data_IF_865133561579
#
_entry.id   IF_865133561579
#
_cell.length_a   1.000
_cell.length_b   1.000
_cell.length_c   1.000
_cell.angle_alpha   90.00
_cell.angle_beta   90.00
_cell.angle_gamma   90.00
#
_symmetry.space_group_name_H-M   'P 1'
#
loop_
_entity.id
_entity.type
_entity.pdbx_description
1 polymer ?
#
# COMPACT_ATOMS: atom_id res chain seq x y z
N UNK A 1 -2.81 1.86 -13.39
CA UNK A 1 -1.88 2.43 -12.81
C UNK A 1 -1.20 2.18 -11.72
N UNK A 2 -1.32 1.45 -10.69
CA UNK A 2 -0.90 1.08 -9.62
C UNK A 2 -0.08 -0.25 -10.05
N UNK A 3 -0.59 -1.04 -10.95
CA UNK A 3 0.40 -2.33 -11.29
C UNK A 3 0.89 -2.28 -12.34
N UNK A 4 1.88 -1.19 -12.52
CA UNK A 4 3.14 -1.10 -12.99
C UNK A 4 4.37 -1.03 -12.27
N UNK A 5 3.66 -1.08 -11.08
CA UNK A 5 5.05 -0.78 -10.02
C UNK A 5 4.25 -2.23 -8.86
N UNK A 6 3.30 -1.91 -8.49
CA UNK A 6 2.90 -3.02 -7.28
C UNK A 6 1.83 -4.46 -8.19
N UNK A 7 2.69 -5.72 -7.49
CA UNK A 7 2.08 -6.75 -7.79
C UNK A 7 0.72 -6.97 -6.88
N UNK A 8 -0.51 -7.49 -7.53
CA UNK A 8 -1.59 -8.34 -6.60
C UNK A 8 -1.70 -10.09 -7.32
N UNK A 9 -1.16 -10.69 -6.31
CA UNK A 9 -1.56 -11.96 -6.57
C UNK A 9 -3.06 -12.57 -6.87
N UNK A 10 -3.15 -13.41 -7.73
CA UNK A 10 -4.66 -13.79 -8.08
C UNK A 10 -5.69 -12.96 -8.64
N UNK A 11 -5.32 -11.57 -9.04
CA UNK A 11 -6.02 -10.14 -9.69
C UNK A 11 -5.78 -10.72 -11.66
N UNK A 12 -4.84 -10.96 -11.74
CA UNK A 12 -4.44 -11.24 -12.97
C UNK A 12 -4.90 -12.77 -13.53
N UNK A 13 -5.55 -13.76 -12.91
CA UNK A 13 -6.39 -15.11 -13.08
C UNK A 13 -6.04 -16.05 -12.19
N UNK A 14 -7.00 -16.91 -11.97
CA UNK A 14 -7.62 -17.53 -10.71
C UNK A 14 -6.72 -18.95 -10.43
N UNK A 15 -5.63 -19.19 -11.75
CA UNK A 15 -4.78 -20.17 -11.80
C UNK A 15 -3.27 -19.72 -12.09
N UNK A 16 -3.14 -18.36 -11.95
CA UNK A 16 -1.60 -18.05 -11.90
C UNK A 16 -1.05 -17.78 -10.74
N UNK A 17 -0.35 -18.65 -10.15
CA UNK A 17 0.64 -18.49 -9.57
C UNK A 17 2.09 -17.72 -9.56
N UNK A 18 1.79 -16.85 -11.01
CA UNK A 18 2.67 -16.15 -11.62
C UNK A 18 2.15 -14.49 -11.27
N UNK A 19 3.44 -13.75 -10.59
CA UNK A 19 3.23 -12.39 -10.59
C UNK A 19 2.50 -11.57 -11.82
N UNK A 20 1.54 -10.97 -11.84
CA UNK A 20 1.17 -10.05 -12.68
C UNK A 20 2.78 -9.73 -14.05
N UNK A 21 2.25 -10.71 -15.05
CA UNK A 21 3.44 -10.06 -16.64
C UNK A 21 3.08 -8.82 -16.30
N UNK A 22 3.77 -7.29 -16.52
CA UNK A 22 3.72 -6.65 -16.50
C UNK A 22 3.96 -5.74 -15.25
N UNK A 23 4.14 -5.92 -14.00
CA UNK A 23 4.73 -5.24 -13.03
C UNK A 23 6.11 -5.14 -13.35
N UNK A 24 6.52 -4.12 -13.68
CA UNK A 24 7.86 -4.32 -13.71
C UNK A 24 8.82 -4.29 -12.54
N UNK A 25 9.55 -5.76 -12.41
CA UNK A 25 9.97 -6.27 -11.44
C UNK A 25 11.26 -6.12 -11.69
N UNK A 26 11.54 -5.41 -12.76
CA UNK A 26 13.47 -5.19 -12.77
C UNK A 26 13.47 -3.98 -11.74
N UNK A 27 13.61 -4.23 -10.61
CA UNK A 27 14.23 -3.36 -9.65
C UNK A 27 12.99 -3.41 -8.55
N UNK A 28 12.82 -4.08 -7.32
CA UNK A 28 12.53 -4.10 -5.92
C UNK A 28 11.82 -2.62 -5.61
N UNK A 29 11.39 -2.38 -6.05
CA UNK A 29 10.98 -1.00 -5.92
C UNK A 29 10.07 -0.33 -5.37
N UNK A 30 8.65 -1.09 -5.67
CA UNK A 30 7.44 -1.44 -4.72
C UNK A 30 7.23 -2.87 -4.05
N UNK A 31 6.73 -2.47 -3.25
CA UNK A 31 5.96 -3.85 -2.04
C UNK A 31 4.68 -4.60 -2.96
N UNK A 32 4.94 -6.03 -3.12
CA UNK A 32 3.73 -6.74 -3.43
C UNK A 32 2.27 -6.22 -2.07
N UNK A 33 1.23 -5.77 -3.39
CA UNK A 33 0.33 -5.82 -1.99
C UNK A 33 -0.87 -6.69 -1.54
N UNK A 34 -0.56 -8.21 -2.14
CA UNK A 34 -1.29 -8.98 -2.06
C UNK A 34 -2.13 -9.35 -0.52
N UNK A 35 -1.65 -8.70 0.82
CA UNK A 35 -1.44 -9.35 2.05
C UNK A 35 -1.44 -7.99 2.83
N UNK A 36 -1.78 -6.09 1.82
CA UNK A 36 -1.42 -5.39 2.39
C UNK A 36 -2.33 -5.33 4.16
N UNK A 37 -3.21 -5.62 3.97
CA UNK A 37 -4.53 -5.45 4.92
C UNK A 37 -3.84 -6.40 6.31
N UNK A 38 -2.85 -7.34 6.04
CA UNK A 38 -2.39 -8.20 6.77
C UNK A 38 -0.59 -7.70 7.81
N UNK A 39 -0.55 -6.58 7.21
CA UNK A 39 0.65 -5.78 8.02
C UNK A 39 -0.02 -4.62 8.41
N UNK A 40 0.34 -4.29 9.79
CA UNK A 40 0.22 -3.08 10.78
C UNK A 40 0.96 -1.80 10.75
N UNK A 41 1.94 -1.71 9.21
CA UNK A 41 2.26 -0.55 9.02
C UNK A 41 2.03 -0.79 7.46
N UNK A 42 2.83 0.65 6.82
CA UNK A 42 2.74 1.16 5.12
C UNK A 42 4.48 2.20 4.81
N UNK A 43 4.65 2.36 4.02
CA UNK A 43 5.04 3.55 3.31
C UNK A 43 6.72 2.65 3.63
N UNK A 44 7.17 1.69 4.25
CA UNK A 44 7.89 1.92 4.55
C UNK A 44 8.24 1.38 5.82
N UNK A 45 7.07 1.16 6.95
CA UNK A 45 7.15 1.13 8.24
C UNK A 45 7.39 2.54 8.74
N UNK A 46 6.73 3.69 8.58
CA UNK A 46 6.91 5.00 9.17
C UNK A 46 5.65 5.63 9.27
N UNK A 47 4.60 4.81 8.78
CA UNK A 47 3.19 4.89 8.75
C UNK A 47 2.38 3.79 9.48
N UNK A 48 1.42 3.91 10.43
CA UNK A 48 0.63 2.99 11.07
C UNK A 48 -0.76 2.63 9.85
N UNK A 49 -1.18 1.31 9.68
CA UNK A 49 -1.94 1.43 8.93
C UNK A 49 -3.22 0.81 9.56
N UNK A 50 -3.29 1.30 10.75
CA UNK A 50 -4.06 1.29 11.31
C UNK A 50 -4.50 2.42 12.95
N UNK A 51 -5.51 2.69 13.20
CA UNK A 51 -5.49 3.64 14.60
C UNK A 51 -5.72 2.81 15.45
N UNK A 52 -5.38 3.11 16.48
CA UNK A 52 -5.41 2.35 17.71
C UNK A 52 -6.89 1.14 18.29
N UNK A 53 -7.63 1.56 17.88
CA UNK A 53 -9.12 1.16 17.80
C UNK A 53 -9.25 0.00 16.74
N UNK A 54 -8.26 -0.42 16.16
CA UNK A 54 -7.89 -1.36 15.59
C UNK A 54 -8.76 -0.42 13.60
N UNK A 55 -9.62 0.28 13.49
CA UNK A 55 -10.08 1.27 12.53
C UNK A 55 -8.92 0.97 11.28
N UNK A 56 -9.16 1.15 9.86
CA UNK A 56 -8.07 1.39 8.97
C UNK A 56 -7.62 2.87 9.25
N UNK A 57 -6.58 3.73 9.46
CA UNK A 57 -5.93 4.52 9.26
C UNK A 57 -6.21 5.33 7.68
N UNK A 58 -7.43 6.02 7.55
CA UNK A 58 -7.92 6.16 6.27
C UNK A 58 -7.16 7.57 6.30
N UNK A 59 -7.18 8.35 6.98
CA UNK A 59 -6.33 9.78 6.71
C UNK A 59 -5.18 9.82 6.09
N UNK A 60 -4.60 8.84 7.04
CA UNK A 60 -2.78 8.78 6.80
C UNK A 60 -2.81 8.11 5.09
N UNK A 61 -3.38 7.00 4.82
CA UNK A 61 -3.39 6.32 3.57
C UNK A 61 -4.10 7.03 2.96
N UNK A 62 -4.81 7.74 2.75
CA UNK A 62 -5.10 8.75 1.78
C UNK A 62 -4.47 9.63 1.58
N UNK A 63 -3.85 10.18 2.11
CA UNK A 63 -2.86 11.33 1.88
C UNK A 63 -1.36 10.69 1.58
N UNK A 64 -1.27 9.43 2.10
CA UNK A 64 -0.22 9.10 1.05
C UNK A 64 -0.58 8.73 -0.39
N UNK A 65 -1.82 8.36 -0.87
CA UNK A 65 -2.55 8.09 -2.07
C UNK A 65 -2.31 9.23 -3.01
N UNK A 66 -2.90 10.21 -2.31
CA UNK A 66 -3.08 11.98 -2.78
C UNK A 66 -1.20 12.26 -3.38
N UNK A 67 -0.35 11.82 -2.25
CA UNK A 67 0.53 12.75 -2.55
C UNK A 67 1.96 12.50 -2.22
N UNK A 68 2.53 10.63 -2.05
CA UNK A 68 3.08 10.03 -1.47
C UNK A 68 4.87 11.27 -0.87
N UNK A 69 4.78 11.72 -2.21
CA UNK A 69 6.69 12.55 -2.23
C UNK A 69 6.26 13.48 -1.33
N UNK A 70 4.92 14.01 -0.82
CA UNK A 70 4.83 15.04 0.13
C UNK A 70 5.19 14.29 1.42
N UNK A 71 4.25 13.48 2.37
CA UNK A 71 4.59 12.56 2.83
C UNK A 71 5.96 11.97 3.42
N UNK A 72 6.69 11.20 2.35
CA UNK A 72 8.22 10.99 2.14
C UNK A 72 8.98 10.80 0.83
N UNK A 73 9.79 11.94 1.08
CA UNK A 73 10.76 12.31 -0.19
C UNK A 73 10.49 11.11 -1.02
N UNK A 74 10.28 11.31 -2.11
CA UNK A 74 11.30 9.70 -3.13
C UNK A 74 12.15 10.78 -3.99
N UNK A 75 13.18 9.55 -4.53
CA UNK A 75 14.52 9.43 -4.90
C UNK A 75 13.59 9.50 -6.75
N UNK A 76 13.31 10.38 -7.62
CA UNK A 76 13.00 10.01 -8.67
C UNK A 76 13.82 9.74 -9.60
N UNK A 77 15.00 9.94 -9.77
CA UNK A 77 16.07 9.50 -10.84
C UNK A 77 16.30 8.11 -10.25
N UNK A 78 16.57 7.91 -8.94
CA UNK A 78 16.67 5.80 -8.60
C UNK A 78 15.23 5.11 -8.93
N UNK A 79 14.11 5.89 -9.15
CA UNK A 79 12.89 4.93 -9.43
C UNK A 79 12.38 4.43 -7.84
N UNK A 80 12.86 5.01 -6.66
CA UNK A 80 12.59 4.40 -5.44
C UNK A 80 11.62 5.89 -4.44
N UNK A 81 10.72 5.07 -4.04
CA UNK A 81 9.47 5.88 -3.41
C UNK A 81 8.43 5.89 -4.62
N UNK A 82 6.83 6.24 -3.88
CA UNK A 82 5.92 6.27 -4.69
C UNK A 82 5.73 7.30 -5.11
N UNK A 83 5.64 7.86 -6.63
CA UNK A 83 5.65 9.00 -7.13
C UNK A 83 4.00 9.50 -7.04
N UNK A 84 3.36 11.34 -7.34
CA UNK A 84 2.26 11.46 -6.73
C UNK A 84 1.68 10.84 -8.35
N UNK A 85 0.86 10.38 -8.00
CA UNK A 85 -0.27 9.24 -9.26
C UNK A 85 -1.46 10.25 -9.81
N UNK A 86 -1.67 11.90 -9.15
CA UNK A 86 -2.47 12.44 -9.61
C UNK A 86 -3.77 11.81 -9.43
N UNK A 87 -4.50 11.38 -8.85
CA UNK A 87 -5.87 10.78 -8.69
C UNK A 87 -6.29 11.56 -8.35
N UNK A 88 -8.16 11.63 -8.66
CA UNK A 88 -9.33 12.24 -8.11
C UNK A 88 -9.27 11.56 -6.78
N UNK A 89 -10.40 12.52 -5.34
CA UNK A 89 -10.91 11.95 -4.38
C UNK A 89 -11.75 10.50 -4.64
N UNK A 90 -12.22 10.38 -5.30
CA UNK A 90 -13.47 9.45 -5.88
C UNK A 90 -12.57 7.94 -6.27
N UNK A 91 -11.42 8.82 -7.32
CA UNK A 91 -10.44 7.24 -7.79
C UNK A 91 -9.55 6.53 -5.97
N UNK A 92 -9.00 7.81 -4.92
CA UNK A 92 -8.59 7.55 -4.02
C UNK A 92 -9.89 6.60 -3.11
N UNK A 93 -10.84 6.82 -3.21
CA UNK A 93 -11.89 6.10 -2.12
C UNK A 93 -11.94 4.77 -2.99
N UNK A 94 -11.66 4.55 -4.59
CA UNK A 94 -12.14 3.06 -5.32
C UNK A 94 -10.88 2.86 -5.04
N UNK A 95 -9.43 3.16 -4.74
CA UNK A 95 -8.39 2.72 -4.27
C UNK A 95 -8.46 2.32 -2.91
N UNK A 96 -8.72 2.51 -2.03
CA UNK A 96 -8.97 2.46 -0.37
C UNK A 96 -10.03 1.17 -0.35
N UNK A 97 -11.42 1.23 -0.97
CA UNK A 97 -11.55 0.39 -0.83
C UNK A 97 -11.18 -1.40 -1.58
N UNK A 98 -10.68 -0.81 -2.93
CA UNK A 98 -9.99 -2.20 -3.29
C UNK A 98 -8.82 -2.86 -2.26
N UNK A 99 -8.37 -2.01 -1.81
CA UNK A 99 -6.81 -2.28 -0.85
C UNK A 99 -7.57 -2.98 0.54
N UNK A 100 -8.86 -2.94 1.08
CA UNK A 100 -9.86 -3.06 2.07
C UNK A 100 -9.79 -4.88 1.59
N UNK A 101 -9.96 -5.42 0.51
CA UNK A 101 -9.81 -6.63 0.37
C UNK A 101 -8.46 -7.45 -0.06
N UNK A 102 -7.54 -7.11 0.24
CA UNK A 102 -6.11 -7.35 0.35
C UNK A 102 -5.65 -7.90 1.34
N UNK A 103 -6.30 -8.86 1.78
CA UNK A 103 -5.81 -9.82 3.50
C UNK A 103 -6.97 -9.46 4.83
N UNK A 104 -6.63 -10.27 5.94
CA UNK A 104 -7.24 -10.32 6.86
C UNK A 104 -6.75 -9.20 8.19
N UNK A 105 -7.05 -8.15 8.72
CA UNK A 105 -6.84 -7.03 10.01
C UNK A 105 -5.71 -8.00 10.61
N UNK A 106 -4.68 -7.95 11.35
CA UNK A 106 -3.99 -8.37 12.49
C UNK A 106 -4.95 -8.31 13.58
N UNK A 107 -4.63 -9.11 14.51
CA UNK A 107 -4.93 -8.83 15.91
C UNK A 107 -4.71 -7.46 16.61
N UNK A 108 -5.95 -7.11 17.51
CA UNK A 108 -5.22 -5.86 17.97
C UNK A 108 -4.26 -6.15 19.27
N UNK A 109 -3.80 -6.88 19.77
CA UNK A 109 -2.04 -7.27 20.25
C UNK A 109 -1.04 -7.19 19.09
N UNK A 110 -1.03 -7.48 18.42
CA UNK A 110 0.13 -7.34 17.18
C UNK A 110 -0.47 -5.98 17.05
N UNK A 111 -1.27 -5.23 16.60
CA UNK A 111 -1.08 -3.82 16.09
C UNK A 111 -0.90 -2.78 16.82
N UNK A 112 -0.83 -2.90 18.63
CA UNK A 112 -0.36 -2.37 19.35
C UNK A 112 1.05 -2.89 19.47
N UNK A 113 1.46 -3.82 19.35
CA UNK A 113 2.76 -4.44 19.70
C UNK A 113 3.63 -3.34 18.50
N UNK A 114 3.27 -3.29 17.26
CA UNK A 114 3.76 -2.83 16.36
C UNK A 114 3.40 -0.68 15.82
N UNK A 115 3.05 -0.42 16.84
CA UNK A 115 2.86 0.80 16.45
C UNK A 115 4.11 1.67 16.06
N UNK A 116 4.11 2.74 15.33
CA UNK A 116 4.95 3.76 14.85
C UNK A 116 5.08 4.51 16.25
N UNK A 117 6.02 4.34 17.03
CA UNK A 117 6.53 5.17 17.85
C UNK A 117 7.14 6.49 16.83
N UNK A 118 6.58 7.57 17.73
CA UNK A 118 7.37 8.82 17.34
C UNK A 118 8.74 9.21 17.80
#
# INVERSE_FOLDING_TARGET
QCTRCHVVNGVNGVNDDQPSKGADLVANAAPNLTHLMSRTTFAGGIFDLYEPDGSLNRTQLEAWLRNAPAEKPAYAEGRRGMPAMGLSEGQIDDVVAYLKTLGARPDMEVIAATEVHP
#
